data_IF_205617947098
#
_entry.id   IF_205617947098
#
_cell.length_a   1.000
_cell.length_b   1.000
_cell.length_c   1.000
_cell.angle_alpha   90.00
_cell.angle_beta   90.00
_cell.angle_gamma   90.00
#
_symmetry.space_group_name_H-M   'P 1'
#
loop_
_entity.id
_entity.type
_entity.pdbx_description
1 polymer ?
#
# COMPACT_ATOMS: atom_id res chain seq x y z
N UNK A 1 10.58 -8.08 -47.36
CA UNK A 1 10.46 -6.94 -46.03
C UNK A 1 9.75 -8.30 -44.79
N UNK A 2 10.67 -8.45 -44.60
CA UNK A 2 9.78 -8.87 -42.65
C UNK A 2 10.64 -8.22 -41.85
N UNK A 3 11.46 -8.03 -41.79
CA UNK A 3 12.40 -7.08 -40.38
C UNK A 3 11.87 -6.44 -39.68
N UNK A 4 10.90 -5.45 -39.86
CA UNK A 4 10.43 -4.49 -39.18
C UNK A 4 9.11 -5.31 -37.71
N UNK A 5 8.93 -6.31 -38.26
CA UNK A 5 8.39 -7.55 -37.31
C UNK A 5 8.70 -8.14 -36.25
N UNK A 6 10.20 -8.37 -36.11
CA UNK A 6 11.28 -8.59 -34.68
C UNK A 6 11.47 -7.14 -34.55
N UNK A 7 11.68 -6.09 -34.82
CA UNK A 7 12.21 -5.08 -33.91
C UNK A 7 11.54 -5.06 -33.04
N UNK A 8 9.87 -4.75 -32.90
CA UNK A 8 9.06 -4.52 -32.13
C UNK A 8 8.49 -5.54 -31.30
N UNK A 9 8.83 -6.73 -31.15
CA UNK A 9 8.36 -7.81 -30.72
C UNK A 9 9.55 -7.92 -29.44
N UNK A 10 10.58 -7.73 -29.18
CA UNK A 10 11.90 -7.29 -28.71
C UNK A 10 11.28 -5.91 -27.36
N UNK A 11 10.69 -4.93 -27.96
CA UNK A 11 10.67 -4.14 -26.51
C UNK A 11 9.35 -4.69 -26.28
N UNK A 12 8.38 -5.13 -26.86
CA UNK A 12 7.36 -5.78 -25.84
C UNK A 12 7.97 -6.88 -25.16
N UNK A 13 8.43 -7.89 -25.66
CA UNK A 13 8.95 -8.95 -24.42
C UNK A 13 9.76 -7.92 -23.21
N UNK A 14 10.53 -6.96 -23.67
CA UNK A 14 10.91 -6.16 -22.38
C UNK A 14 10.42 -5.51 -21.50
N UNK A 15 8.73 -4.97 -22.43
CA UNK A 15 8.00 -4.46 -21.23
C UNK A 15 7.64 -5.27 -20.38
N UNK A 16 6.94 -6.40 -21.00
CA UNK A 16 6.27 -7.42 -19.94
C UNK A 16 7.08 -8.03 -18.68
N UNK A 17 8.31 -8.57 -19.10
CA UNK A 17 9.49 -8.87 -18.44
C UNK A 17 9.78 -7.82 -17.23
N UNK A 18 9.87 -6.73 -17.45
CA UNK A 18 9.57 -5.38 -16.72
C UNK A 18 8.39 -5.29 -15.75
N UNK A 19 7.69 -5.12 -16.88
CA UNK A 19 6.39 -5.19 -15.73
C UNK A 19 6.31 -6.50 -14.57
N UNK A 20 6.75 -7.48 -14.51
CA UNK A 20 6.76 -8.53 -14.47
C UNK A 20 7.62 -8.88 -13.05
N UNK A 21 8.97 -8.32 -13.05
CA UNK A 21 9.57 -7.69 -12.05
C UNK A 21 9.53 -6.48 -11.49
N UNK A 22 8.75 -5.51 -11.69
CA UNK A 22 8.43 -4.26 -11.45
C UNK A 22 7.07 -5.33 -10.02
N UNK A 23 5.76 -6.05 -10.43
CA UNK A 23 4.74 -6.42 -9.55
C UNK A 23 5.63 -7.46 -8.80
N UNK A 24 7.02 -8.26 -8.79
CA UNK A 24 7.58 -9.27 -7.84
C UNK A 24 7.94 -8.27 -6.80
N UNK A 25 8.88 -7.12 -7.32
CA UNK A 25 9.47 -5.81 -6.11
C UNK A 25 8.24 -5.03 -5.65
N UNK A 26 7.27 -5.35 -5.90
CA UNK A 26 6.04 -4.44 -5.18
C UNK A 26 5.69 -5.90 -4.12
N UNK A 27 5.38 -6.47 -4.51
CA UNK A 27 5.42 -7.92 -3.72
C UNK A 27 5.87 -7.95 -1.99
N UNK A 28 6.89 -7.55 -2.52
CA UNK A 28 8.07 -8.01 -1.37
C UNK A 28 8.36 -6.96 -0.41
N UNK A 29 8.28 -5.52 -0.84
CA UNK A 29 7.73 -4.20 -0.46
C UNK A 29 6.33 -4.26 0.21
N UNK A 30 5.04 -4.89 -0.03
CA UNK A 30 4.33 -4.43 1.08
C UNK A 30 4.29 -6.02 1.40
N UNK A 31 4.99 -6.94 1.35
CA UNK A 31 5.09 -8.17 2.16
C UNK A 31 6.05 -7.71 3.64
N UNK A 32 7.15 -6.87 3.58
CA UNK A 32 7.90 -6.13 4.28
C UNK A 32 6.58 -4.69 5.16
N UNK A 33 6.17 -3.88 4.24
CA UNK A 33 5.11 -2.95 5.05
C UNK A 33 4.34 -4.19 5.94
N UNK A 34 3.73 -5.38 5.31
CA UNK A 34 2.57 -6.42 6.48
C UNK A 34 3.59 -6.68 7.72
N UNK A 35 5.15 -7.21 7.44
CA UNK A 35 5.91 -7.56 8.80
C UNK A 35 5.69 -5.97 10.01
N UNK A 36 6.37 -5.14 8.99
CA UNK A 36 6.53 -4.20 9.88
C UNK A 36 5.29 -3.48 10.50
N UNK A 37 3.99 -3.74 9.84
CA UNK A 37 2.89 -3.10 10.68
C UNK A 37 2.23 -4.56 11.66
N UNK A 38 2.67 -5.49 11.34
CA UNK A 38 2.28 -6.55 12.18
C UNK A 38 3.31 -6.86 13.57
N UNK A 39 4.74 -6.05 13.65
CA UNK A 39 5.30 -6.01 14.59
C UNK A 39 5.11 -5.09 15.42
N UNK A 40 4.02 -4.21 15.48
CA UNK A 40 3.38 -3.12 16.16
C UNK A 40 4.08 -2.67 17.11
N UNK A 41 4.43 -1.58 16.74
CA UNK A 41 5.02 -0.49 17.93
C UNK A 41 3.77 0.53 18.11
N UNK A 42 3.32 0.63 19.57
CA UNK A 42 2.50 1.49 20.17
C UNK A 42 1.93 2.58 19.28
N UNK A 43 3.25 3.12 18.84
CA UNK A 43 3.20 4.54 17.91
C UNK A 43 2.41 4.80 16.85
N UNK A 44 2.35 3.14 16.07
CA UNK A 44 1.74 3.21 14.58
C UNK A 44 -0.10 2.44 15.39
N UNK A 45 -0.58 2.07 16.44
CA UNK A 45 -1.93 2.22 16.92
C UNK A 45 -2.33 3.30 17.17
N UNK A 46 -1.37 4.33 17.04
CA UNK A 46 -1.83 5.40 17.94
C UNK A 46 -2.00 6.40 16.45
N UNK A 47 -1.02 5.79 15.91
CA UNK A 47 -1.37 6.80 14.42
C UNK A 47 -2.90 6.07 13.50
N UNK A 48 -2.55 4.85 13.47
CA UNK A 48 -4.14 4.55 12.76
C UNK A 48 -5.39 4.99 13.60
N UNK A 49 -5.38 5.19 14.87
CA UNK A 49 -6.28 5.54 15.47
C UNK A 49 -6.95 6.63 14.91
N UNK A 50 -5.89 7.92 15.34
CA UNK A 50 -6.12 9.02 14.65
C UNK A 50 -6.62 9.33 13.53
N UNK A 51 -6.39 8.47 12.46
CA UNK A 51 -7.10 8.25 10.66
C UNK A 51 -8.47 7.80 11.05
N UNK A 52 -8.75 6.76 12.23
CA UNK A 52 -10.18 6.71 12.18
C UNK A 52 -10.96 7.51 12.78
N UNK A 53 -10.47 8.48 13.80
CA UNK A 53 -10.88 9.24 13.98
C UNK A 53 -11.57 10.19 13.32
N UNK A 54 -10.30 10.81 12.58
CA UNK A 54 -10.53 11.48 11.58
C UNK A 54 -11.04 11.11 10.77
N UNK A 55 -11.71 10.02 9.80
CA UNK A 55 -12.51 9.84 9.36
C UNK A 55 -13.80 9.55 9.76
N UNK A 56 -14.26 10.05 11.32
CA UNK A 56 -15.60 10.12 11.74
C UNK A 56 -15.60 11.14 12.21
N UNK A 57 -14.74 12.57 11.57
CA UNK A 57 -14.64 14.01 11.85
C UNK A 57 -14.55 14.29 13.38
N UNK A 58 -14.04 13.38 14.18
CA UNK A 58 -13.48 13.77 15.39
C UNK A 58 -12.01 14.27 15.56
N UNK A 59 -11.82 14.17 13.95
CA UNK A 59 -10.03 14.00 14.43
C UNK A 59 -9.56 15.64 14.22
N UNK A 60 -8.22 16.38 15.14
CA UNK A 60 -7.90 17.25 14.73
C UNK A 60 -6.37 17.50 13.92
N UNK A 61 -6.48 18.64 12.45
CA UNK A 61 -5.58 18.52 11.77
C UNK A 61 -3.85 18.67 12.05
N UNK A 62 -3.77 18.71 13.63
CA UNK A 62 -2.65 18.60 14.02
C UNK A 62 -2.37 17.33 14.44
N UNK A 63 -3.12 16.38 14.84
CA UNK A 63 -2.57 14.94 15.30
C UNK A 63 -2.28 14.26 13.59
N UNK A 64 -3.44 14.69 12.38
CA UNK A 64 -2.91 13.92 11.77
C UNK A 64 -2.15 14.60 10.72
N UNK A 65 -1.27 15.55 10.38
CA UNK A 65 0.15 15.85 10.13
C UNK A 65 0.92 15.07 10.43
N UNK A 66 0.94 15.11 12.15
CA UNK A 66 1.97 14.02 12.66
C UNK A 66 1.95 12.47 12.75
N UNK A 67 0.87 11.92 12.25
CA UNK A 67 0.23 10.51 11.49
C UNK A 67 0.79 10.62 10.31
N UNK A 68 0.60 11.81 9.34
CA UNK A 68 0.88 11.29 8.06
C UNK A 68 2.57 11.51 8.08
N UNK A 69 3.51 12.29 9.30
CA UNK A 69 4.82 12.37 8.61
C UNK A 69 5.16 10.75 9.26
N UNK A 70 4.48 10.14 10.33
CA UNK A 70 5.08 8.73 10.57
C UNK A 70 4.80 7.82 9.56
N UNK A 71 3.36 7.53 8.95
CA UNK A 71 3.29 7.08 7.89
C UNK A 71 3.91 6.80 6.30
N UNK A 72 4.81 8.31 6.57
CA UNK A 72 5.69 8.62 4.97
C UNK A 72 6.62 8.13 5.50
N UNK A 73 7.27 8.49 6.86
CA UNK A 73 8.83 8.22 7.24
C UNK A 73 8.98 6.02 6.84
N UNK A 74 7.83 5.61 7.56
CA UNK A 74 7.04 4.06 7.06
C UNK A 74 7.53 3.55 5.91
N UNK A 75 7.04 4.76 4.81
CA UNK A 75 6.83 4.25 3.41
C UNK A 75 8.21 4.57 2.90
N UNK A 76 8.79 4.99 3.63
CA UNK A 76 10.16 5.80 2.64
C UNK A 76 11.24 4.39 3.29
N UNK A 77 10.88 3.67 4.35
CA UNK A 77 11.77 2.87 5.48
C UNK A 77 11.56 1.65 4.29
N UNK A 78 10.71 1.73 3.52
CA UNK A 78 9.89 0.21 2.83
C UNK A 78 10.67 0.10 1.13
N UNK A 79 10.60 1.53 0.78
CA UNK A 79 11.33 1.80 -0.15
C UNK A 79 10.07 1.59 -1.37
N UNK A 80 9.00 2.57 -0.96
CA UNK A 80 7.65 2.81 -0.73
C UNK A 80 7.33 4.31 -1.68
N UNK A 81 8.42 4.65 -2.32
CA UNK A 81 9.24 5.95 -2.18
C UNK A 81 7.59 7.29 -2.83
N UNK A 82 6.45 6.38 -3.94
CA UNK A 82 5.37 6.91 -4.74
C UNK A 82 4.48 7.65 -3.14
N UNK A 83 4.61 6.67 -2.17
CA UNK A 83 3.28 7.42 -1.14
C UNK A 83 4.04 8.05 -0.34
N UNK A 84 5.17 8.41 -0.08
CA UNK A 84 5.98 9.44 0.83
C UNK A 84 5.92 11.19 -0.05
N UNK A 85 5.31 10.88 -1.19
CA UNK A 85 4.57 12.53 -1.94
C UNK A 85 3.51 12.41 -1.48
N UNK A 86 2.32 11.77 -1.02
CA UNK A 86 0.73 12.07 -1.30
C UNK A 86 0.60 12.56 0.22
N UNK A 87 -0.05 14.01 0.22
CA UNK A 87 -0.25 14.74 1.09
C UNK A 87 -1.77 14.30 1.89
N UNK A 88 -2.66 13.38 1.19
CA UNK A 88 -3.65 13.03 1.63
C UNK A 88 -4.15 11.95 2.16
N UNK A 89 -3.80 12.46 4.18
CA UNK A 89 -4.53 11.37 5.09
C UNK A 89 -5.59 10.29 4.57
N UNK A 90 -6.92 10.84 4.78
CA UNK A 90 -7.77 9.77 4.57
C UNK A 90 -8.07 8.70 3.15
N UNK A 91 -7.25 9.03 2.20
CA UNK A 91 -7.24 8.67 0.95
C UNK A 91 -6.21 7.69 1.00
N UNK A 92 -5.06 8.01 1.02
CA UNK A 92 -3.55 7.12 1.56
C UNK A 92 -4.20 5.52 2.10
N UNK A 93 -4.77 6.30 3.41
CA UNK A 93 -5.05 4.02 3.55
C UNK A 93 -5.67 3.30 2.97
N UNK A 94 -6.59 3.75 2.40
CA UNK A 94 -7.50 2.87 1.56
C UNK A 94 -6.27 2.60 0.09
N UNK A 95 -5.98 3.70 -0.61
CA UNK A 95 -4.83 3.19 -1.43
C UNK A 95 -4.26 2.19 -1.16
N UNK A 96 -3.26 2.33 0.05
CA UNK A 96 -2.25 1.40 0.21
C UNK A 96 -3.07 -0.04 0.56
N UNK A 97 -4.10 -0.12 0.91
CA UNK A 97 -5.07 -1.55 0.73
C UNK A 97 -5.26 -2.04 -0.04
N UNK A 98 -5.53 -1.03 -0.82
CA UNK A 98 -6.19 -1.38 -2.32
C UNK A 98 -4.91 -2.25 -3.01
N UNK A 99 -3.72 -0.93 -2.83
CA UNK A 99 -2.11 -1.84 -3.77
C UNK A 99 -1.93 -3.02 -3.03
N UNK A 100 -2.09 -3.25 -1.66
CA UNK A 100 -1.48 -4.07 -0.85
C UNK A 100 -2.45 -5.58 -1.77
N UNK A 101 -3.85 -5.63 -1.48
CA UNK A 101 -4.74 -6.43 -2.49
C UNK A 101 -4.76 -6.51 -3.57
N UNK A 102 -4.65 -5.79 -4.47
CA UNK A 102 -4.04 -5.88 -5.64
C UNK A 102 -2.35 -6.66 -6.07
N UNK A 103 -1.57 -6.84 -5.02
CA UNK A 103 -0.41 -7.56 -4.96
C UNK A 103 -0.25 -8.79 -4.69
N UNK A 104 -1.58 -9.07 -3.64
CA UNK A 104 -1.91 -10.08 -2.94
C UNK A 104 -1.64 -10.37 -1.60
N UNK A 105 -1.49 -8.98 -1.17
CA UNK A 105 -1.06 -9.27 0.81
C UNK A 105 -1.74 -8.05 1.65
N UNK A 106 -2.42 -8.67 2.30
CA UNK A 106 -3.21 -8.17 2.88
C UNK A 106 -2.38 -7.28 4.17
N UNK A 107 -2.19 -5.81 4.06
CA UNK A 107 -1.17 -5.07 4.16
C UNK A 107 -1.50 -4.49 6.00
N UNK A 108 -3.15 -4.32 6.23
CA UNK A 108 -3.43 -3.73 7.18
C UNK A 108 -3.33 -4.79 8.62
N UNK A 109 -2.63 -3.82 9.78
CA UNK A 109 -3.12 -4.97 11.00
C UNK A 109 -4.28 -5.76 11.61
N UNK A 110 -4.55 -6.65 12.50
CA UNK A 110 -5.99 -6.96 12.44
C UNK A 110 -6.89 -6.40 13.02
N UNK A 111 -6.01 -4.74 13.73
CA UNK A 111 -6.98 -4.13 14.74
C UNK A 111 -8.18 -3.30 14.29
N UNK A 112 -7.70 -3.09 12.37
CA UNK A 112 -8.20 -2.33 11.78
C UNK A 112 -8.83 -2.67 10.79
N UNK A 113 -9.04 -4.40 10.85
CA UNK A 113 -9.67 -4.76 10.33
C UNK A 113 -11.62 -4.32 10.30
N UNK A 114 -11.37 -3.37 9.07
CA UNK A 114 -12.88 -3.41 8.57
C UNK A 114 -13.43 -4.43 7.88
N UNK A 115 -14.68 -4.78 9.11
CA UNK A 115 -15.38 -6.23 8.93
C UNK A 115 -15.94 -6.20 7.77
N UNK A 116 -15.06 -7.27 6.88
CA UNK A 116 -16.05 -7.31 5.73
C UNK A 116 -16.29 -9.12 5.53
N UNK A 117 -16.74 -9.19 6.66
CA UNK A 117 -17.54 -10.85 6.33
C UNK A 117 -18.71 -10.64 5.27
N UNK A 118 -18.34 -10.27 4.20
CA UNK A 118 -19.53 -11.05 3.62
C UNK A 118 -19.11 -11.65 2.46
N UNK A 119 -19.63 -12.70 1.80
CA UNK A 119 -19.00 -13.51 0.97
C UNK A 119 -17.96 -14.40 0.82
N UNK A 120 -17.88 -15.43 2.12
CA UNK A 120 -16.99 -16.59 1.97
C UNK A 120 -18.33 -18.04 2.13
N UNK A 121 -19.30 -17.62 1.92
CA UNK A 121 -20.87 -18.33 1.96
C UNK A 121 -21.23 -18.84 0.46
N UNK A 122 -20.52 -19.37 -0.54
CA UNK A 122 -21.11 -19.60 -1.44
C UNK A 122 -20.45 -20.71 -2.26
N UNK A 123 -19.79 -21.44 -1.80
CA UNK A 123 -20.10 -22.96 -2.81
C UNK A 123 -19.69 -24.38 -2.07
#
# INVERSE_FOLDING_TARGET
>A
MRLIKVVHKAPLRVARISKRKQQVRLRRSMLALKVALAQEKQETKEMLSIYKRYTMGEGEKAELKVANKQLVDICKGLGLGVFALLPFAPITIPLIVKLGQWVGVDVLPSSFSINNKSNQNRK
#
